data_IF_446820760475
#
_entry.id   IF_446820760475
#
_cell.length_a   1.000
_cell.length_b   1.000
_cell.length_c   1.000
_cell.angle_alpha   90.00
_cell.angle_beta   90.00
_cell.angle_gamma   90.00
#
_symmetry.space_group_name_H-M   'P 1'
#
loop_
_entity.id
_entity.type
_entity.pdbx_description
1 polymer ?
#
# COMPACT_ATOMS: atom_id res chain seq x y z
N UNK A 1 -1.88 -6.60 -0.38
CA UNK A 1 -1.60 -5.51 -1.44
C UNK A 1 -1.17 -5.25 -2.95
N UNK A 2 -0.63 -6.24 -3.29
CA UNK A 2 -0.05 -6.46 -5.01
C UNK A 2 -1.98 -6.57 -5.57
N UNK A 3 -2.36 -7.60 -5.08
CA UNK A 3 -3.74 -8.04 -5.94
C UNK A 3 -4.53 -6.61 -5.88
N UNK A 4 -4.79 -5.81 -4.62
CA UNK A 4 -5.78 -4.72 -4.47
C UNK A 4 -4.91 -3.66 -5.26
N UNK A 5 -4.00 -3.62 -5.62
CA UNK A 5 -3.14 -2.40 -6.30
C UNK A 5 -3.90 -2.58 -7.85
N UNK A 6 -3.58 -3.39 -8.03
CA UNK A 6 -4.05 -4.21 -10.06
C UNK A 6 -5.38 -4.20 -9.85
N UNK A 7 -6.22 -4.48 -8.97
CA UNK A 7 -7.82 -3.87 -9.02
C UNK A 7 -7.64 -2.62 -9.12
N UNK A 8 -7.33 -1.46 -8.16
CA UNK A 8 -7.23 -0.13 -7.94
C UNK A 8 -7.19 0.32 -9.35
N UNK A 9 -6.28 -0.21 -10.37
CA UNK A 9 -5.77 0.63 -11.55
C UNK A 9 -7.00 0.48 -12.54
N UNK A 10 -8.26 -0.28 -12.15
CA UNK A 10 -9.77 -0.85 -12.63
C UNK A 10 -10.27 0.02 -12.43
N UNK A 11 -10.43 0.61 -11.48
CA UNK A 11 -11.32 0.77 -10.33
C UNK A 11 -11.90 2.24 -10.65
N UNK A 12 -12.60 2.50 -11.90
CA UNK A 12 -13.21 3.63 -12.71
C UNK A 12 -13.84 4.84 -11.88
N UNK A 13 -14.75 3.70 -11.10
CA UNK A 13 -15.86 4.07 -10.17
C UNK A 13 -15.69 4.71 -8.55
N UNK A 14 -14.29 4.29 -8.82
CA UNK A 14 -13.95 4.24 -6.77
C UNK A 14 -14.18 3.76 -5.98
N UNK A 15 -15.46 2.30 -6.34
CA UNK A 15 -16.27 1.87 -5.46
C UNK A 15 -15.24 0.78 -4.83
N UNK A 16 -13.93 -0.04 -5.17
CA UNK A 16 -13.03 -0.62 -4.51
C UNK A 16 -12.14 -0.03 -3.74
N UNK A 17 -11.87 1.22 -4.06
CA UNK A 17 -11.44 2.10 -3.32
C UNK A 17 -11.48 2.70 -2.35
N UNK A 18 -12.99 3.10 -2.30
CA UNK A 18 -13.99 2.94 -1.21
C UNK A 18 -13.91 2.03 -0.15
N UNK A 19 -13.91 1.01 -0.50
CA UNK A 19 -13.95 -0.44 -0.02
C UNK A 19 -12.16 -0.38 1.13
N UNK A 20 -11.70 -0.16 0.33
CA UNK A 20 -10.04 -0.76 0.68
C UNK A 20 -9.85 0.45 1.57
N UNK A 21 -9.87 1.50 1.58
CA UNK A 21 -9.52 2.57 1.80
C UNK A 21 -8.61 2.44 3.38
N UNK A 22 -10.16 1.58 4.34
CA UNK A 22 -9.54 1.35 5.46
C UNK A 22 -8.09 1.01 6.04
N UNK A 23 -7.86 -0.13 4.71
CA UNK A 23 -7.20 -1.41 5.03
C UNK A 23 -6.01 -0.66 4.43
N UNK A 24 -6.25 0.06 3.16
CA UNK A 24 -4.67 0.80 2.68
C UNK A 24 -3.89 1.18 4.33
N UNK A 25 -4.76 2.23 4.93
CA UNK A 25 -4.22 3.22 5.45
C UNK A 25 -3.58 2.95 6.83
N UNK A 26 -4.23 1.54 7.76
CA UNK A 26 -4.57 1.39 8.88
C UNK A 26 -3.30 -0.09 8.88
N UNK A 27 -3.22 -1.20 7.59
CA UNK A 27 -2.39 -1.69 7.48
C UNK A 27 -1.09 -1.83 6.63
N UNK A 28 -1.91 -1.43 5.33
CA UNK A 28 -0.15 -1.12 4.11
C UNK A 28 0.26 -0.32 4.54
N UNK A 29 0.00 1.00 4.47
CA UNK A 29 0.85 2.25 4.64
C UNK A 29 2.01 1.76 5.78
N UNK A 30 1.37 1.91 6.90
CA UNK A 30 2.74 1.07 8.34
C UNK A 30 3.66 0.44 8.21
N UNK A 31 3.18 -1.09 6.97
CA UNK A 31 3.75 -1.82 7.02
C UNK A 31 4.96 -1.01 5.87
N UNK A 32 4.85 0.02 5.20
CA UNK A 32 5.73 0.47 3.69
C UNK A 32 6.79 1.23 4.54
N UNK A 33 5.92 1.79 5.54
CA UNK A 33 7.23 2.64 6.67
C UNK A 33 7.90 2.29 7.30
N UNK A 34 7.79 0.84 7.58
CA UNK A 34 8.18 -0.36 8.46
C UNK A 34 9.71 -0.87 7.54
N UNK A 35 9.12 -1.47 6.44
CA UNK A 35 9.58 -1.83 4.83
C UNK A 35 11.22 -0.74 4.46
N UNK A 36 10.02 0.57 4.72
CA UNK A 36 11.57 1.95 3.78
C UNK A 36 12.66 2.05 5.35
N UNK A 37 12.13 1.80 6.18
CA UNK A 37 12.86 1.66 7.83
C UNK A 37 14.03 0.34 7.47
N UNK A 38 13.50 -0.54 7.10
CA UNK A 38 14.18 -1.75 7.27
C UNK A 38 15.14 -1.97 6.41
N UNK A 39 15.03 -1.71 4.91
CA UNK A 39 15.45 -1.80 4.04
C UNK A 39 16.36 -0.63 3.90
N UNK A 40 16.52 0.86 4.87
CA UNK A 40 17.39 1.82 4.94
C UNK A 40 19.14 1.27 5.04
N UNK A 41 19.10 0.82 5.85
CA UNK A 41 20.42 0.01 6.04
C UNK A 41 21.03 -0.55 5.17
N UNK A 42 20.71 -1.14 4.51
CA UNK A 42 21.26 -1.44 3.22
C UNK A 42 21.64 -0.75 2.18
N UNK A 43 20.99 0.58 2.15
CA UNK A 43 21.44 1.49 1.07
C UNK A 43 21.93 3.00 1.48
N UNK A 44 22.47 2.69 3.02
CA UNK A 44 23.59 3.81 3.45
C UNK A 44 24.51 3.33 3.14
N UNK A 45 25.41 3.72 1.78
CA UNK A 45 26.51 3.64 1.34
C UNK A 45 27.59 5.05 1.82
#
# INVERSE_FOLDING_TARGET
MLKSRNHLSYDYDGTFAAEKFQDIINIYYPLFEKFKSDVAKYYKQ
#
